data_IF_955464607659
#
_entry.id   IF_955464607659
#
_cell.length_a   1.000
_cell.length_b   1.000
_cell.length_c   1.000
_cell.angle_alpha   90.00
_cell.angle_beta   90.00
_cell.angle_gamma   90.00
#
_symmetry.space_group_name_H-M   'P 1'
#
loop_
_entity.id
_entity.type
_entity.pdbx_description
1 polymer ?
#
# COMPACT_ATOMS: atom_id res chain seq x y z
N UNK A 1 -13.85 -0.16 -21.97
CA UNK A 1 -15.24 -0.36 -21.43
C UNK A 1 -16.19 0.66 -21.15
N UNK A 2 -15.90 1.88 -21.86
CA UNK A 2 -16.72 2.59 -21.99
C UNK A 2 -18.07 3.35 -20.62
N UNK A 3 -17.84 2.42 -19.57
CA UNK A 3 -18.26 3.07 -18.47
C UNK A 3 -17.48 4.17 -17.74
N UNK A 4 -18.55 5.15 -17.16
CA UNK A 4 -18.01 6.15 -16.55
C UNK A 4 -17.20 5.95 -14.63
N UNK A 5 -15.99 6.22 -15.02
CA UNK A 5 -15.35 5.98 -13.67
C UNK A 5 -15.57 6.94 -12.32
N UNK A 6 -15.58 8.18 -12.71
CA UNK A 6 -15.62 9.20 -11.97
C UNK A 6 -17.20 10.22 -11.95
N UNK A 7 -17.71 10.59 -11.27
CA UNK A 7 -18.92 11.19 -10.77
C UNK A 7 -18.83 12.62 -10.62
N UNK A 8 -18.63 13.44 -11.44
CA UNK A 8 -18.16 15.08 -11.35
C UNK A 8 -19.38 16.21 -10.54
N UNK A 9 -19.36 15.74 -9.39
CA UNK A 9 -20.92 17.00 -9.18
C UNK A 9 -19.94 18.58 -8.76
N UNK A 10 -20.31 19.43 -9.93
CA UNK A 10 -19.91 20.96 -10.09
C UNK A 10 -20.85 21.76 -8.69
N UNK A 11 -20.41 22.19 -7.51
CA UNK A 11 -21.09 22.55 -6.36
C UNK A 11 -20.63 24.33 -6.13
N UNK A 12 -20.97 25.51 -5.60
CA UNK A 12 -20.68 26.53 -5.12
C UNK A 12 -19.52 25.99 -4.27
N UNK A 13 -18.87 25.27 -3.90
CA UNK A 13 -17.84 25.52 -3.06
C UNK A 13 -16.60 23.90 -3.63
N UNK A 14 -16.64 23.97 -4.94
CA UNK A 14 -15.59 23.26 -5.50
C UNK A 14 -16.35 22.11 -6.47
N UNK A 15 -15.53 20.95 -7.05
CA UNK A 15 -16.03 20.32 -8.08
C UNK A 15 -15.65 18.94 -7.06
N UNK A 16 -16.82 17.98 -6.32
CA UNK A 16 -16.95 16.77 -5.79
C UNK A 16 -16.87 16.08 -6.86
N UNK A 17 -15.18 15.58 -6.52
CA UNK A 17 -15.24 14.38 -7.48
C UNK A 17 -15.75 12.49 -6.63
N UNK A 18 -16.48 12.10 -7.19
CA UNK A 18 -16.88 10.61 -6.77
C UNK A 18 -16.51 9.32 -7.54
N UNK A 19 -16.00 8.18 -7.10
CA UNK A 19 -15.87 7.14 -7.53
C UNK A 19 -17.28 6.73 -8.26
N UNK A 20 -17.49 5.90 -9.10
CA UNK A 20 -19.03 5.38 -9.56
C UNK A 20 -18.38 3.34 -9.09
N UNK A 21 -19.53 3.03 -8.99
CA UNK A 21 -18.90 1.50 -8.34
C UNK A 21 -18.19 0.97 -9.79
N UNK A 22 -17.92 1.23 -10.77
CA UNK A 22 -16.69 0.81 -12.20
C UNK A 22 -15.70 1.67 -11.58
N UNK A 23 -15.71 2.70 -11.05
CA UNK A 23 -14.33 3.35 -10.81
C UNK A 23 -13.78 3.18 -9.43
N UNK A 24 -14.62 2.61 -8.62
CA UNK A 24 -14.46 1.63 -7.37
C UNK A 24 -13.45 0.24 -7.63
N UNK A 25 -14.14 -0.69 -8.61
CA UNK A 25 -13.24 -1.91 -9.17
C UNK A 25 -12.24 -1.15 -10.18
N UNK A 26 -12.06 -0.24 -10.82
CA UNK A 26 -11.07 0.04 -11.61
C UNK A 26 -9.94 0.22 -10.95
N UNK A 27 -10.27 0.90 -9.94
CA UNK A 27 -9.06 1.81 -8.52
C UNK A 27 -8.34 0.91 -8.45
N UNK A 28 -9.47 0.10 -7.55
CA UNK A 28 -8.38 -1.50 -6.68
C UNK A 28 -7.71 -2.39 -7.90
N UNK A 29 -8.54 -2.31 -9.16
CA UNK A 29 -7.20 -3.39 -9.92
C UNK A 29 -5.79 -2.62 -10.74
N UNK A 30 -6.23 -1.22 -10.61
CA UNK A 30 -5.38 -0.58 -11.00
C UNK A 30 -4.19 -0.35 -9.93
N UNK A 31 -4.53 -0.03 -8.65
CA UNK A 31 -3.58 -0.20 -7.77
C UNK A 31 -3.04 -1.57 -7.84
N UNK A 32 -3.45 -2.60 -7.96
CA UNK A 32 -2.77 -4.09 -8.19
C UNK A 32 -1.99 -3.98 -9.19
N UNK A 33 -2.49 -3.55 -10.44
CA UNK A 33 -1.65 -3.45 -11.25
C UNK A 33 0.18 -2.65 -11.52
N UNK A 34 0.19 -1.50 -10.51
CA UNK A 34 0.75 -0.67 -10.09
C UNK A 34 1.77 -1.62 -9.55
N UNK A 35 1.49 -2.23 -8.31
CA UNK A 35 1.91 -2.86 -7.12
C UNK A 35 2.89 -4.36 -8.12
N UNK A 36 1.79 -4.86 -9.24
CA UNK A 36 2.61 -5.90 -9.81
C UNK A 36 3.96 -5.33 -10.92
N UNK A 37 3.58 -4.11 -11.16
CA UNK A 37 4.58 -3.63 -11.88
C UNK A 37 6.37 -3.14 -10.95
N UNK A 38 5.44 -2.46 -10.34
CA UNK A 38 6.85 -2.07 -9.14
C UNK A 38 7.59 -3.69 -8.45
N UNK A 39 7.06 -4.21 -7.95
CA UNK A 39 7.37 -6.06 -7.76
C UNK A 39 8.28 -6.40 -8.64
N UNK A 40 8.06 -6.42 -9.87
CA UNK A 40 8.63 -6.97 -11.09
C UNK A 40 10.14 -5.62 -11.31
N UNK A 41 9.75 -4.64 -11.20
CA UNK A 41 11.11 -3.90 -11.29
C UNK A 41 11.67 -4.25 -9.87
N UNK A 42 11.70 -4.28 -9.06
CA UNK A 42 12.58 -4.31 -8.41
C UNK A 42 12.97 -5.87 -8.04
N UNK A 43 12.39 -7.10 -8.27
CA UNK A 43 12.87 -8.24 -8.74
C UNK A 43 14.03 -8.77 -9.74
N UNK A 44 14.05 -7.66 -10.34
CA UNK A 44 15.05 -7.75 -11.69
C UNK A 44 16.05 -6.82 -11.34
N UNK A 45 15.81 -5.49 -10.88
CA UNK A 45 17.11 -5.30 -10.10
C UNK A 45 18.15 -5.28 -9.25
N UNK A 46 17.07 -6.76 -8.18
CA UNK A 46 17.78 -6.91 -7.03
C UNK A 46 18.98 -7.93 -7.54
N UNK A 47 19.05 -8.62 -9.00
CA UNK A 47 19.68 -9.19 -9.38
C UNK A 47 21.24 -8.43 -9.92
N UNK A 48 20.98 -7.72 -9.92
CA UNK A 48 21.76 -6.46 -10.05
C UNK A 48 22.72 -6.10 -8.89
N UNK A 49 22.45 -6.51 -8.08
CA UNK A 49 22.72 -6.42 -6.90
C UNK A 49 22.08 -5.39 -6.12
N UNK A 50 21.49 -4.14 -6.32
CA UNK A 50 21.23 -3.08 -5.98
C UNK A 50 19.59 -3.13 -5.19
N UNK A 51 19.25 -3.25 -4.26
CA UNK A 51 17.99 -3.22 -3.72
C UNK A 51 17.46 -1.99 -2.85
N UNK A 52 16.68 -1.24 -3.79
CA UNK A 52 16.22 0.13 -4.06
C UNK A 52 14.30 -0.11 -4.34
N UNK A 53 13.66 1.05 -3.86
CA UNK A 53 12.45 0.86 -3.82
C UNK A 53 11.42 1.69 -3.04
N UNK A 54 10.57 1.33 -3.07
CA UNK A 54 9.15 1.72 -1.59
C UNK A 54 8.58 0.25 -1.15
N UNK A 55 9.42 -0.11 0.49
CA UNK A 55 8.68 -1.09 1.19
C UNK A 55 7.30 -0.79 1.80
N UNK A 56 6.15 -1.18 0.99
CA UNK A 56 4.69 -0.72 2.09
C UNK A 56 4.23 -1.67 2.74
N UNK A 57 4.37 -1.30 4.33
CA UNK A 57 3.72 -1.96 5.40
C UNK A 57 2.44 -1.60 5.91
N UNK A 58 1.83 -2.82 6.19
CA UNK A 58 0.65 -2.63 6.70
C UNK A 58 0.20 -2.86 8.16
N UNK A 59 -0.14 -2.30 9.29
CA UNK A 59 0.15 -2.30 10.38
C UNK A 59 -1.04 -1.94 11.68
N UNK A 60 -0.95 -2.94 12.22
CA UNK A 60 -1.70 -2.24 13.67
C UNK A 60 -1.28 -0.88 14.27
N UNK A 61 -1.90 -0.01 14.63
CA UNK A 61 -1.44 1.07 15.71
C UNK A 61 -0.72 0.98 16.98
N UNK A 62 -0.78 -0.12 16.89
CA UNK A 62 -0.21 -0.92 18.22
C UNK A 62 1.53 -1.12 18.19
N UNK A 63 1.40 -1.58 17.04
CA UNK A 63 2.70 -1.85 16.25
C UNK A 63 3.59 -1.64 15.45
N UNK A 64 2.81 -0.43 14.95
CA UNK A 64 3.75 0.49 14.39
C UNK A 64 4.87 1.29 14.74
N UNK A 65 4.62 2.12 16.08
CA UNK A 65 5.89 2.75 16.65
C UNK A 65 7.35 2.03 16.47
N UNK A 66 7.37 0.54 17.03
CA UNK A 66 7.90 -0.50 17.29
C UNK A 66 9.03 -0.65 16.23
N UNK A 67 8.10 -0.47 15.23
CA UNK A 67 8.47 -0.71 13.70
C UNK A 67 9.32 0.17 13.15
N UNK A 68 8.70 1.28 13.02
CA UNK A 68 9.77 2.59 13.07
C UNK A 68 11.06 2.88 13.78
N UNK A 69 10.69 2.72 15.50
CA UNK A 69 11.60 3.29 15.84
C UNK A 69 12.93 2.13 16.04
N UNK A 70 12.75 0.53 16.20
CA UNK A 70 13.62 -0.48 16.31
C UNK A 70 14.28 -0.91 15.43
N UNK A 71 13.02 -0.83 14.14
CA UNK A 71 13.81 -2.10 12.99
C UNK A 71 13.97 -0.97 11.69
N UNK A 72 13.50 -0.12 11.68
CA UNK A 72 13.83 0.41 10.21
C UNK A 72 14.79 0.83 10.12
N UNK A 73 15.56 1.80 11.33
CA UNK A 73 16.67 2.60 11.49
C UNK A 73 17.98 1.86 10.46
N UNK A 74 18.03 0.64 11.50
CA UNK A 74 18.92 -0.59 11.18
C UNK A 74 18.71 -0.70 9.68
N UNK A 75 17.77 -1.46 9.08
CA UNK A 75 17.25 -1.36 7.42
C UNK A 75 17.27 -0.13 6.68
N UNK A 76 17.33 0.71 7.40
CA UNK A 76 17.71 2.19 6.42
C UNK A 76 19.08 2.54 6.32
N UNK A 77 19.92 2.17 6.89
CA UNK A 77 21.04 2.31 7.04
C UNK A 77 22.06 0.99 5.98
N UNK A 78 21.85 -0.04 6.36
CA UNK A 78 22.08 -0.75 5.19
C UNK A 78 21.41 -0.85 3.91
N UNK A 79 20.10 -0.59 3.40
CA UNK A 79 19.39 -0.13 2.37
C UNK A 79 19.41 1.09 1.75
N UNK A 80 19.93 2.05 2.06
CA UNK A 80 19.64 3.48 1.69
C UNK A 80 18.92 3.98 0.78
N UNK A 81 18.86 3.48 -0.34
CA UNK A 81 17.71 3.50 -1.56
C UNK A 81 16.28 2.95 -1.31
N UNK A 82 15.81 2.55 -0.12
CA UNK A 82 14.81 1.84 0.37
C UNK A 82 14.09 2.75 0.62
N UNK A 83 12.83 3.29 0.54
CA UNK A 83 11.60 4.12 1.35
C UNK A 83 11.16 3.02 1.59
N UNK A 84 10.10 3.87 2.59
CA UNK A 84 9.05 3.18 3.99
C UNK A 84 7.93 4.10 3.22
N UNK A 85 6.25 3.40 3.38
CA UNK A 85 5.38 3.87 3.85
C UNK A 85 4.67 3.08 4.56
N UNK A 86 4.44 3.40 5.40
CA UNK A 86 3.41 2.50 6.92
C UNK A 86 1.92 3.23 6.49
N UNK A 87 0.85 2.13 6.35
CA UNK A 87 -0.24 1.71 6.16
C UNK A 87 -0.94 1.95 8.03
N UNK A 88 -1.26 2.36 8.87
CA UNK A 88 -2.39 2.13 10.16
C UNK A 88 -3.49 1.95 9.72
N UNK A 89 -3.75 0.58 10.53
CA UNK A 89 -5.55 0.38 10.30
C UNK A 89 -5.94 -0.74 11.29
N UNK A 90 -7.52 -0.74 11.25
CA UNK A 90 -7.54 -2.36 11.99
C UNK A 90 -6.95 -3.39 11.18
N UNK A 91 -6.84 -4.49 11.28
CA UNK A 91 -6.56 -5.65 11.31
C UNK A 91 -7.09 -6.10 10.26
N UNK A 92 -8.12 -5.88 9.67
CA UNK A 92 -9.16 -5.91 8.44
C UNK A 92 -8.62 -5.14 7.48
N UNK A 93 -8.15 -3.85 7.47
CA UNK A 93 -7.17 -3.38 7.13
C UNK A 93 -5.96 -3.35 6.26
N UNK A 94 -5.20 -4.31 7.50
CA UNK A 94 -3.93 -5.08 7.08
C UNK A 94 -4.03 -6.23 6.19
N UNK A 95 -5.10 -7.09 6.33
CA UNK A 95 -5.35 -8.26 5.48
C UNK A 95 -6.18 -7.76 4.11
N UNK A 96 -6.74 -6.64 4.35
CA UNK A 96 -7.40 -6.37 2.79
C UNK A 96 -5.81 -5.62 2.31
N UNK A 97 -5.25 -4.73 2.67
CA UNK A 97 -4.13 -4.45 1.45
C UNK A 97 -2.93 -5.57 1.62
N UNK A 98 -2.74 -6.29 2.18
CA UNK A 98 -1.88 -7.53 1.69
C UNK A 98 -2.76 -8.62 0.36
N UNK A 99 -4.00 -8.48 0.73
CA UNK A 99 -4.54 -9.24 -0.97
C UNK A 99 -4.67 -8.64 -1.94
N UNK A 100 -4.93 -6.79 -1.50
CA UNK A 100 -5.01 -6.28 -2.64
C UNK A 100 -3.65 -5.63 -3.26
N UNK A 101 -3.01 -6.46 -2.78
CA UNK A 101 -1.08 -6.04 -3.25
C UNK A 101 -0.97 -4.47 -3.13
N UNK A 102 -1.22 -3.54 -1.94
CA UNK A 102 -1.43 -2.67 -1.92
C UNK A 102 -0.37 -2.35 -0.48
N UNK A 103 -0.21 -3.23 -0.18
CA UNK A 103 1.31 -3.88 0.92
C UNK A 103 1.85 -4.96 0.67
N UNK A 104 3.15 -4.80 0.90
CA UNK A 104 3.99 -6.16 0.83
C UNK A 104 4.29 -6.91 2.24
N UNK A 105 4.30 -6.18 2.89
CA UNK A 105 4.05 -6.36 4.48
C UNK A 105 3.02 -6.10 5.73
N UNK A 106 2.33 -7.12 6.39
CA UNK A 106 1.52 -7.32 7.09
C UNK A 106 2.18 -6.91 8.99
N UNK A 107 1.46 -6.57 9.55
CA UNK A 107 1.83 -6.85 10.70
C UNK A 107 0.54 -6.15 11.92
N UNK A 108 0.22 -7.32 12.09
CA UNK A 108 -0.93 -7.00 13.59
C UNK A 108 -1.08 -7.85 14.86
N UNK A 109 -1.64 -7.48 15.43
CA UNK A 109 -2.17 -8.49 16.76
C UNK A 109 -2.52 -9.49 16.16
N UNK A 110 -2.62 -10.70 16.26
CA UNK A 110 -3.51 -11.76 16.68
C UNK A 110 -4.01 -11.56 17.86
N UNK A 111 -5.55 -11.53 17.67
CA UNK A 111 -7.13 -12.33 18.08
C UNK A 111 -7.07 -13.69 17.51
N UNK A 112 -6.66 -14.61 17.75
CA UNK A 112 -7.09 -15.71 17.56
C UNK A 112 -8.43 -15.77 17.95
N UNK A 113 -9.22 -15.62 17.53
CA UNK A 113 -11.19 -15.52 17.85
C UNK A 113 -11.01 -17.12 17.08
N UNK A 114 -11.18 -18.45 18.11
CA UNK A 114 -11.74 -19.51 17.48
C UNK A 114 -12.72 -19.60 16.82
#
# INVERSE_FOLDING_TARGET
>A
FGAQLINIKRGQRGSNLQLTDAGKIFYEKAQQLCSIEESTYNAVQQLNSRIEGTLRIATSASRSTPIVQQYLPAFSMKYPSVHFEIYEGLMTNVVTQLINGSAELGIANIQMVD
#
